data_IF_108294806817
#
_entry.id   IF_108294806817
#
_cell.length_a   1.000
_cell.length_b   1.000
_cell.length_c   1.000
_cell.angle_alpha   90.00
_cell.angle_beta   90.00
_cell.angle_gamma   90.00
#
_symmetry.space_group_name_H-M   'P 1'
#
loop_
_entity.id
_entity.type
_entity.pdbx_description
1 polymer ?
#
# COMPACT_ATOMS: atom_id res chain seq x y z
N UNK A 1 22.52 -32.45 18.48
CA UNK A 1 22.69 -31.24 19.98
C UNK A 1 21.64 -30.11 19.66
N UNK A 2 20.74 -29.98 20.36
CA UNK A 2 19.82 -28.96 20.51
C UNK A 2 20.47 -27.18 20.71
N UNK A 3 19.70 -26.66 19.43
CA UNK A 3 20.05 -25.34 19.81
C UNK A 3 19.09 -24.53 20.39
N UNK A 4 19.87 -23.72 21.07
CA UNK A 4 19.06 -22.89 22.06
C UNK A 4 18.28 -21.86 21.26
N UNK A 5 17.08 -21.43 20.42
CA UNK A 5 16.80 -20.63 19.73
C UNK A 5 17.14 -19.25 20.77
N UNK A 6 17.58 -17.92 20.11
CA UNK A 6 17.43 -16.81 20.96
C UNK A 6 16.28 -15.85 21.07
N UNK A 7 15.14 -16.98 20.90
CA UNK A 7 13.62 -16.24 21.30
C UNK A 7 13.09 -16.75 23.08
N UNK A 8 14.05 -17.65 23.63
CA UNK A 8 14.10 -18.60 24.78
C UNK A 8 15.01 -17.73 25.70
N UNK A 9 14.26 -17.22 26.33
CA UNK A 9 15.03 -16.52 27.73
C UNK A 9 15.85 -17.66 28.95
N UNK A 10 16.46 -17.37 30.22
CA UNK A 10 17.09 -18.19 30.53
C UNK A 10 15.77 -19.17 31.70
N UNK A 11 15.20 -18.44 31.51
CA UNK A 11 13.99 -18.70 32.64
C UNK A 11 12.61 -19.34 31.63
N UNK A 12 12.85 -19.54 30.55
CA UNK A 12 11.10 -19.89 29.27
C UNK A 12 10.92 -19.36 28.89
N UNK A 13 10.58 -18.27 29.06
CA UNK A 13 10.04 -16.49 28.76
C UNK A 13 10.09 -16.57 27.43
N UNK A 14 9.17 -16.23 26.44
CA UNK A 14 9.12 -16.20 25.11
C UNK A 14 9.29 -14.67 25.13
N UNK A 15 10.29 -14.34 24.06
CA UNK A 15 10.49 -12.66 23.86
C UNK A 15 10.23 -12.55 22.20
N UNK A 16 9.70 -11.34 22.19
CA UNK A 16 9.70 -10.98 21.12
C UNK A 16 11.10 -10.56 20.11
N UNK A 17 10.87 -11.15 18.93
CA UNK A 17 12.49 -10.89 17.95
C UNK A 17 12.73 -9.15 18.10
N UNK A 18 14.00 -9.13 18.38
CA UNK A 18 14.57 -8.06 18.16
C UNK A 18 15.65 -7.99 17.08
N UNK A 19 15.87 -6.52 16.73
CA UNK A 19 16.77 -6.65 15.89
C UNK A 19 18.54 -7.16 15.99
N UNK A 20 18.73 -6.84 17.54
CA UNK A 20 20.12 -7.69 17.86
C UNK A 20 20.35 -9.15 17.78
N UNK A 21 18.78 -9.72 18.83
CA UNK A 21 18.54 -10.91 18.26
C UNK A 21 18.74 -12.19 16.92
N UNK A 22 18.38 -10.90 16.07
CA UNK A 22 18.25 -11.33 15.17
C UNK A 22 19.68 -11.30 14.08
N UNK A 23 20.06 -10.17 14.23
CA UNK A 23 21.46 -10.03 13.35
C UNK A 23 22.29 -11.00 14.22
N UNK A 24 22.93 -11.05 15.72
CA UNK A 24 23.27 -12.53 16.49
C UNK A 24 23.17 -13.79 15.51
N UNK A 25 22.07 -13.77 15.52
CA UNK A 25 21.90 -15.43 15.24
C UNK A 25 22.32 -15.65 13.24
N UNK A 26 21.65 -14.47 12.47
CA UNK A 26 22.58 -14.42 10.98
C UNK A 26 23.94 -14.22 11.06
N UNK A 27 24.92 -13.72 12.23
CA UNK A 27 26.39 -13.83 11.99
C UNK A 27 26.98 -15.31 12.69
N UNK A 28 25.65 -15.85 13.81
CA UNK A 28 26.63 -17.19 14.00
C UNK A 28 26.13 -17.91 13.23
N UNK A 29 25.35 -17.71 12.89
CA UNK A 29 24.97 -19.09 11.78
C UNK A 29 26.08 -19.01 10.14
N UNK A 30 26.58 -17.84 9.60
CA UNK A 30 27.61 -17.56 9.36
C UNK A 30 29.17 -17.22 9.42
N UNK A 31 29.22 -17.84 10.66
CA UNK A 31 30.48 -18.29 11.71
C UNK A 31 30.98 -16.84 11.44
N UNK A 32 31.18 -15.93 11.49
CA UNK A 32 31.24 -14.89 11.64
C UNK A 32 31.45 -14.01 12.42
N UNK A 33 32.54 -14.17 13.15
CA UNK A 33 32.74 -13.10 14.46
C UNK A 33 32.70 -11.15 14.29
N UNK A 34 32.53 -10.56 15.54
CA UNK A 34 31.92 -9.75 15.73
C UNK A 34 32.76 -8.28 15.26
N UNK A 35 33.92 -8.33 14.99
CA UNK A 35 35.04 -7.84 14.95
C UNK A 35 34.70 -7.72 13.27
N UNK A 36 34.64 -9.27 12.38
CA UNK A 36 34.74 -9.33 11.27
C UNK A 36 33.18 -8.15 10.63
N UNK A 37 32.43 -8.55 11.33
CA UNK A 37 31.33 -8.13 10.92
C UNK A 37 31.39 -6.30 11.42
N UNK A 38 31.80 -5.73 12.46
CA UNK A 38 31.57 -4.57 12.87
C UNK A 38 32.86 -3.96 11.32
N UNK A 39 33.94 -4.48 11.32
CA UNK A 39 34.71 -3.63 10.43
C UNK A 39 34.13 -3.72 9.52
N UNK A 40 33.71 -4.48 8.36
CA UNK A 40 32.59 -4.62 7.85
C UNK A 40 31.81 -3.51 7.38
N UNK A 41 31.26 -3.40 8.67
CA UNK A 41 30.29 -2.23 8.27
C UNK A 41 30.36 -0.84 8.75
N UNK A 42 31.96 -0.99 8.87
CA UNK A 42 32.48 0.45 9.22
C UNK A 42 31.79 1.27 10.37
N UNK A 43 31.76 0.38 11.29
CA UNK A 43 31.61 0.38 12.88
C UNK A 43 32.59 -0.54 14.03
N UNK A 44 32.50 0.15 15.58
CA UNK A 44 33.75 -0.15 15.91
C UNK A 44 32.86 -1.77 16.53
N UNK A 45 33.68 -2.56 17.07
CA UNK A 45 33.44 -4.03 17.67
C UNK A 45 32.16 -4.11 19.11
N UNK A 46 32.64 -2.80 19.49
CA UNK A 46 31.43 -2.65 20.88
C UNK A 46 30.01 -2.01 20.60
N UNK A 47 30.12 -1.24 19.38
CA UNK A 47 28.61 -1.34 18.70
C UNK A 47 27.40 -1.93 18.33
N UNK A 48 28.39 -3.53 17.75
CA UNK A 48 27.69 -4.39 17.56
C UNK A 48 27.33 -5.36 18.50
N UNK A 49 28.38 -5.51 19.36
CA UNK A 49 27.58 -6.00 20.54
C UNK A 49 26.77 -5.10 21.41
N UNK A 50 26.39 -3.74 21.77
CA UNK A 50 25.26 -3.31 22.09
C UNK A 50 24.43 -3.28 21.42
N UNK A 51 25.01 -3.44 19.60
CA UNK A 51 23.60 -3.65 18.92
C UNK A 51 22.71 -5.33 19.33
N UNK A 52 23.76 -6.16 19.29
CA UNK A 52 23.52 -7.38 19.97
C UNK A 52 22.88 -7.68 21.29
N UNK A 53 23.12 -7.14 21.62
CA UNK A 53 22.48 -7.00 23.12
C UNK A 53 21.24 -6.22 23.71
N UNK A 54 20.79 -5.94 22.74
CA UNK A 54 19.71 -4.90 22.43
C UNK A 54 19.74 -3.42 23.32
N UNK A 55 20.94 -3.16 24.14
CA UNK A 55 21.01 -1.80 24.47
C UNK A 55 20.99 -0.48 23.89
N UNK A 56 20.99 -0.62 21.99
CA UNK A 56 20.90 -0.07 21.15
C UNK A 56 19.90 -0.03 20.34
N UNK A 57 18.81 0.44 20.25
CA UNK A 57 17.63 0.11 19.74
C UNK A 57 17.14 0.54 18.68
N UNK A 58 18.19 1.84 17.71
CA UNK A 58 17.54 1.96 16.66
C UNK A 58 19.17 2.42 15.98
N UNK A 59 19.82 1.49 15.09
CA UNK A 59 20.84 1.77 14.51
C UNK A 59 20.13 2.41 13.07
N UNK A 60 21.18 3.68 12.51
CA UNK A 60 20.84 4.24 11.10
C UNK A 60 20.82 3.32 9.85
N UNK A 61 20.11 3.78 8.78
CA UNK A 61 20.07 2.93 7.74
C UNK A 61 21.54 2.91 7.12
N UNK A 62 22.11 3.61 7.09
CA UNK A 62 23.48 3.22 6.46
C UNK A 62 24.30 2.02 7.13
N UNK A 63 24.30 2.21 8.49
CA UNK A 63 24.64 1.13 9.09
C UNK A 63 23.85 -0.42 9.24
N UNK A 64 22.76 -0.46 9.35
CA UNK A 64 21.92 -1.59 8.74
C UNK A 64 22.21 -1.80 7.46
N UNK A 65 22.42 -1.53 6.45
CA UNK A 65 22.72 -1.92 5.05
C UNK A 65 23.64 -2.21 4.93
N UNK A 66 25.07 -2.11 5.84
CA UNK A 66 26.68 -2.22 5.65
C UNK A 66 26.42 -3.51 6.33
N UNK A 67 25.42 -3.54 7.36
CA UNK A 67 25.09 -5.33 8.23
C UNK A 67 24.81 -6.59 7.08
N UNK A 68 24.11 -5.86 6.93
CA UNK A 68 23.04 -6.86 6.01
C UNK A 68 23.57 -7.01 4.49
N UNK A 69 24.31 -6.58 3.62
CA UNK A 69 25.27 -6.01 2.41
C UNK A 69 26.42 -7.24 2.90
N UNK A 70 27.05 -7.04 4.03
CA UNK A 70 27.88 -8.29 4.38
C UNK A 70 27.61 -9.43 4.51
N UNK A 71 26.74 -9.49 6.12
CA UNK A 71 26.03 -10.79 5.81
C UNK A 71 25.82 -11.61 4.54
N UNK A 72 25.14 -11.00 3.96
CA UNK A 72 24.22 -11.78 2.20
C UNK A 72 25.81 -11.94 1.00
N UNK A 73 26.87 -11.21 1.62
CA UNK A 73 27.84 -11.96 0.60
C UNK A 73 28.60 -13.15 1.05
N UNK A 74 28.65 -13.47 2.11
CA UNK A 74 29.05 -14.52 2.93
C UNK A 74 27.90 -15.54 2.62
N UNK A 75 26.93 -15.52 2.68
CA UNK A 75 26.00 -16.29 2.50
C UNK A 75 24.50 -15.98 2.01
N UNK A 76 24.06 -15.87 1.30
CA UNK A 76 22.28 -14.89 0.77
C UNK A 76 21.45 -15.55 1.90
N UNK A 77 21.12 -13.97 2.20
CA UNK A 77 19.82 -13.79 2.82
C UNK A 77 18.62 -13.81 2.43
N UNK A 78 17.83 -14.32 2.59
CA UNK A 78 16.30 -14.28 2.27
C UNK A 78 15.63 -12.46 2.20
N UNK A 79 15.03 -12.59 0.93
CA UNK A 79 14.18 -11.58 1.48
C UNK A 79 13.93 -11.23 2.26
N UNK A 80 12.83 -12.06 3.11
CA UNK A 80 12.20 -12.09 4.18
C UNK A 80 13.14 -11.53 5.22
N UNK A 81 14.34 -12.41 5.70
CA UNK A 81 14.97 -11.91 6.50
C UNK A 81 15.70 -10.95 6.62
N UNK A 82 16.44 -10.37 5.35
CA UNK A 82 16.33 -8.92 4.50
C UNK A 82 15.39 -7.78 5.57
N UNK A 83 14.39 -7.96 4.78
CA UNK A 83 13.08 -7.33 5.24
C UNK A 83 13.17 -6.98 6.83
N UNK A 84 12.81 -8.31 7.40
CA UNK A 84 12.91 -8.68 8.46
C UNK A 84 13.43 -7.74 9.50
N UNK A 85 14.74 -7.91 9.72
CA UNK A 85 16.11 -7.01 10.32
C UNK A 85 15.44 -5.27 10.38
N UNK A 86 15.48 -4.95 8.60
CA UNK A 86 15.04 -3.62 8.49
C UNK A 86 13.83 -3.37 9.32
N UNK A 87 12.87 -4.22 9.43
CA UNK A 87 11.05 -3.79 9.90
C UNK A 87 12.03 -3.69 11.32
N UNK A 88 12.38 -4.65 12.14
CA UNK A 88 12.99 -4.77 13.46
C UNK A 88 14.00 -3.76 14.20
N UNK A 89 14.53 -2.80 13.13
CA UNK A 89 15.28 -1.70 13.21
C UNK A 89 14.60 -0.38 13.01
N UNK A 90 12.97 -0.24 12.72
CA UNK A 90 12.39 0.61 12.45
C UNK A 90 12.42 1.52 10.99
N UNK A 91 13.83 0.47 10.35
CA UNK A 91 13.80 1.15 9.39
C UNK A 91 13.30 0.65 8.46
N UNK A 92 12.22 -0.06 8.13
CA UNK A 92 11.08 -1.01 7.22
C UNK A 92 11.45 -0.50 5.79
N UNK A 93 11.95 -1.25 5.24
CA UNK A 93 13.20 -1.36 3.89
C UNK A 93 12.30 -0.57 3.00
N UNK A 94 13.12 0.50 2.12
CA UNK A 94 12.54 1.00 0.97
C UNK A 94 11.19 2.07 0.27
N UNK A 95 11.52 3.15 0.35
CA UNK A 95 10.48 3.91 -0.72
C UNK A 95 9.65 3.16 -1.31
N UNK A 96 8.45 3.58 -1.56
CA UNK A 96 7.04 2.83 -1.22
C UNK A 96 7.77 2.22 -2.67
N UNK A 97 7.46 0.62 -3.26
CA UNK A 97 7.50 0.27 -4.16
C UNK A 97 6.84 1.07 -5.72
N UNK A 98 7.48 0.82 -6.71
CA UNK A 98 6.78 1.49 -7.87
C UNK A 98 6.26 0.40 -8.69
N UNK A 99 5.02 1.04 -8.90
CA UNK A 99 3.93 0.44 -10.21
C UNK A 99 4.17 -0.43 -10.42
N UNK A 100 5.56 -0.66 -11.16
CA UNK A 100 5.89 -1.89 -12.31
C UNK A 100 6.26 -2.84 -11.10
N UNK A 101 7.23 -2.59 -9.72
CA UNK A 101 7.07 -3.60 -8.88
C UNK A 101 6.20 -4.57 -8.44
N UNK A 102 5.09 -3.97 -8.16
CA UNK A 102 3.63 -4.11 -7.36
C UNK A 102 3.09 -4.67 -8.65
N UNK A 103 3.30 -4.27 -9.54
CA UNK A 103 2.57 -5.53 -11.04
C UNK A 103 3.11 -6.69 -11.11
N UNK A 104 4.64 -6.30 -11.03
CA UNK A 104 5.45 -7.93 -10.97
C UNK A 104 4.77 -8.52 -9.68
N UNK A 105 4.55 -8.40 -8.87
CA UNK A 105 4.35 -9.13 -7.43
C UNK A 105 2.58 -9.52 -7.64
N UNK A 106 2.13 -8.91 -8.98
CA UNK A 106 0.11 -9.73 -8.97
C UNK A 106 0.96 -10.94 -9.64
N UNK A 107 0.80 -12.04 -8.59
CA UNK A 107 0.80 -13.46 -9.06
C UNK A 107 -0.24 -13.83 -10.33
N UNK A 108 -0.39 -15.42 -11.11
CA UNK A 108 -0.91 -16.04 -11.66
C UNK A 108 -2.28 -16.53 -10.49
N UNK A 109 -1.82 -16.77 -9.21
CA UNK A 109 -3.26 -16.91 -8.72
C UNK A 109 -4.10 -15.85 -8.39
N UNK A 110 -3.22 -14.42 -8.08
CA UNK A 110 -3.99 -13.09 -7.84
C UNK A 110 -4.74 -12.90 -9.09
N UNK A 111 -4.43 -13.26 -10.27
CA UNK A 111 -4.95 -12.92 -11.29
C UNK A 111 -6.47 -13.74 -11.88
N UNK A 112 -6.37 -15.15 -10.72
CA UNK A 112 -6.92 -16.30 -11.68
C UNK A 112 -8.37 -15.89 -10.18
N UNK A 113 -7.73 -15.64 -9.03
CA UNK A 113 -8.92 -15.18 -7.88
C UNK A 113 -9.79 -13.53 -8.30
N UNK A 114 -8.89 -12.66 -9.13
CA UNK A 114 -9.66 -11.39 -9.93
C UNK A 114 -10.73 -12.11 -10.66
N UNK A 115 -10.48 -13.08 -11.72
CA UNK A 115 -11.33 -13.18 -12.80
C UNK A 115 -12.56 -13.73 -12.46
N UNK A 116 -12.65 -14.63 -10.85
CA UNK A 116 -13.58 -15.37 -10.05
C UNK A 116 -14.75 -14.38 -9.82
N UNK A 117 -14.45 -12.96 -10.11
CA UNK A 117 -15.36 -12.29 -8.92
C UNK A 117 -16.15 -11.47 -10.33
N UNK A 118 -15.58 -12.01 -11.67
CA UNK A 118 -17.18 -11.53 -12.49
C UNK A 118 -18.57 -11.81 -12.61
N UNK A 119 -19.68 -11.34 -12.33
CA UNK A 119 -19.58 -10.40 -13.34
C UNK A 119 -19.42 -8.64 -12.21
N UNK A 120 -18.87 -9.08 -10.94
CA UNK A 120 -18.75 -8.02 -9.81
C UNK A 120 -17.43 -6.89 -10.13
N UNK A 121 -17.41 -5.87 -9.90
CA UNK A 121 -16.21 -4.84 -10.70
C UNK A 121 -15.44 -5.17 -9.81
N UNK A 122 -13.78 -5.49 -9.98
CA UNK A 122 -12.58 -6.26 -9.33
C UNK A 122 -11.63 -5.64 -9.88
N UNK A 123 -10.32 -4.56 -8.91
CA UNK A 123 -9.04 -4.45 -9.21
C UNK A 123 -8.15 -4.97 -7.94
N UNK A 124 -6.95 -4.45 -8.60
CA UNK A 124 -5.69 -4.80 -7.14
C UNK A 124 -5.24 -3.36 -7.26
N UNK A 125 -5.62 -2.63 -6.16
CA UNK A 125 -4.85 -1.15 -6.11
C UNK A 125 -3.47 -1.20 -5.30
N UNK A 126 -2.08 -0.33 -5.75
CA UNK A 126 -1.51 -0.15 -4.22
C UNK A 126 -1.99 1.12 -3.28
N UNK A 127 -1.76 1.56 -2.26
CA UNK A 127 -2.12 2.46 -1.04
C UNK A 127 -2.03 3.60 -1.78
N UNK A 128 -1.68 3.76 -2.75
CA UNK A 128 -1.21 5.10 -3.31
C UNK A 128 -2.47 5.62 -4.94
N UNK A 129 -3.70 4.61 -4.53
CA UNK A 129 -4.43 4.09 -5.53
C UNK A 129 -3.95 3.92 -7.04
N UNK A 130 -3.24 3.68 -7.38
CA UNK A 130 -2.85 2.88 -8.45
C UNK A 130 -2.63 1.41 -8.90
N UNK A 131 -3.90 1.58 -10.04
CA UNK A 131 -4.14 0.45 -10.42
C UNK A 131 -3.20 -0.16 -11.20
N UNK A 132 -3.36 -1.77 -10.49
CA UNK A 132 -1.76 -2.85 -10.75
C UNK A 132 -3.01 -3.87 -11.66
N UNK A 133 -4.26 -4.49 -11.17
CA UNK A 133 -4.72 -5.45 -12.45
C UNK A 133 -6.16 -5.30 -11.80
N UNK A 134 -6.80 -5.90 -13.23
CA UNK A 134 -8.08 -5.26 -13.27
C UNK A 134 -9.41 -6.90 -13.74
N UNK A 135 -10.79 -6.72 -13.52
CA UNK A 135 -11.14 -7.88 -14.35
C UNK A 135 -11.81 -6.45 -15.22
N UNK A 136 -12.64 -7.70 -16.32
CA UNK A 136 -13.24 -6.67 -17.30
C UNK A 136 -14.36 -6.17 -16.76
N UNK A 137 -14.91 -6.62 -15.93
CA UNK A 137 -16.37 -5.81 -15.26
C UNK A 137 -16.21 -4.24 -14.88
N UNK A 138 -14.24 -4.46 -14.15
CA UNK A 138 -13.80 -2.68 -14.00
C UNK A 138 -13.36 -1.84 -14.97
N UNK A 139 -12.98 -2.65 -16.28
CA UNK A 139 -12.76 -1.73 -16.91
C UNK A 139 -13.81 -0.93 -17.48
N UNK A 140 -15.01 -2.19 -17.83
CA UNK A 140 -16.22 -1.13 -18.39
C UNK A 140 -17.24 -0.54 -17.61
N UNK A 141 -16.81 -0.49 -15.91
CA UNK A 141 -17.09 0.30 -14.59
C UNK A 141 -16.79 1.49 -14.99
N UNK A 142 -15.31 1.55 -15.38
CA UNK A 142 -14.31 2.64 -15.04
C UNK A 142 -13.38 2.74 -16.36
N UNK A 143 -13.91 3.32 -17.62
CA UNK A 143 -13.56 3.23 -19.07
C UNK A 143 -13.00 4.59 -18.64
N UNK A 144 -11.28 4.45 -19.61
CA UNK A 144 -10.07 5.27 -19.23
C UNK A 144 -9.20 5.37 -18.09
N UNK A 145 -9.72 4.81 -17.29
CA UNK A 145 -8.66 4.45 -15.57
C UNK A 145 -7.71 3.42 -16.39
N UNK A 146 -7.97 2.58 -16.63
CA UNK A 146 -6.95 1.10 -17.15
C UNK A 146 -5.90 1.62 -17.76
N UNK A 147 -5.83 3.34 -18.37
CA UNK A 147 -5.20 4.09 -19.22
C UNK A 147 -4.20 4.76 -18.28
N UNK A 148 -4.75 5.56 -17.53
CA UNK A 148 -4.15 6.51 -16.51
C UNK A 148 -3.79 6.18 -15.24
N UNK A 149 -4.04 4.73 -14.63
CA UNK A 149 -3.33 4.07 -13.80
C UNK A 149 -3.80 4.50 -12.36
N UNK A 150 -3.78 6.23 -12.08
CA UNK A 150 -3.89 6.31 -10.81
C UNK A 150 -5.54 6.98 -10.79
N UNK A 151 -6.13 6.71 -9.92
CA UNK A 151 -7.48 7.07 -9.27
C UNK A 151 -7.74 8.71 -9.64
N UNK A 152 -6.45 9.22 -8.96
CA UNK A 152 -6.56 10.74 -9.28
C UNK A 152 -6.53 11.71 -10.51
N UNK A 153 -5.80 10.88 -11.05
CA UNK A 153 -5.44 10.97 -12.56
C UNK A 153 -6.83 11.04 -13.84
N UNK A 154 -7.28 10.13 -13.05
CA UNK A 154 -8.71 9.72 -14.05
C UNK A 154 -9.48 10.58 -13.64
N UNK A 155 -9.79 10.98 -12.48
CA UNK A 155 -10.86 12.06 -12.21
C UNK A 155 -10.52 13.63 -12.53
N UNK A 156 -9.44 13.75 -12.90
CA UNK A 156 -8.99 15.47 -13.20
C UNK A 156 -8.64 15.48 -14.39
N UNK A 157 -7.57 14.52 -14.75
CA UNK A 157 -7.14 14.61 -16.35
C UNK A 157 -7.82 13.36 -17.31
N UNK A 158 -8.87 13.11 -16.88
CA UNK A 158 -9.60 12.07 -17.83
C UNK A 158 -11.20 12.75 -17.90
N UNK A 159 -11.62 13.40 -18.81
CA UNK A 159 -13.08 14.27 -19.31
C UNK A 159 -14.71 12.86 -19.02
N UNK A 160 -13.75 11.36 -19.14
CA UNK A 160 -14.96 10.48 -19.36
C UNK A 160 -15.45 10.13 -17.95
N UNK A 161 -14.30 10.56 -16.91
CA UNK A 161 -14.48 10.20 -15.57
C UNK A 161 -15.67 11.23 -15.27
N UNK A 162 -16.02 12.61 -15.82
CA UNK A 162 -17.34 13.51 -15.27
C UNK A 162 -18.34 12.47 -16.15
N UNK A 163 -18.37 11.78 -17.06
CA UNK A 163 -19.70 11.20 -17.78
C UNK A 163 -19.95 9.79 -16.97
N UNK A 164 -18.95 9.15 -16.44
CA UNK A 164 -19.32 7.77 -15.83
C UNK A 164 -19.61 7.99 -14.32
N UNK A 165 -19.51 9.24 -13.65
CA UNK A 165 -19.40 8.95 -12.12
C UNK A 165 -20.69 10.23 -12.50
N UNK A 166 -22.01 9.73 -11.82
CA UNK A 166 -23.38 10.58 -11.48
C UNK A 166 -23.13 11.56 -10.63
N UNK A 167 -22.07 11.18 -9.51
CA UNK A 167 -22.34 12.12 -8.26
C UNK A 167 -20.71 12.72 -8.51
N UNK A 168 -20.17 13.44 -9.90
CA UNK A 168 -18.82 13.18 -9.86
C UNK A 168 -18.04 13.77 -9.02
N UNK A 169 -18.43 15.54 -8.82
CA UNK A 169 -17.94 16.10 -7.61
C UNK A 169 -17.95 15.77 -6.64
N UNK A 170 -18.54 15.40 -6.04
CA UNK A 170 -18.61 14.50 -4.50
C UNK A 170 -17.45 13.54 -4.26
N UNK A 171 -17.76 13.13 -5.31
CA UNK A 171 -16.95 11.41 -5.46
C UNK A 171 -15.18 12.18 -5.32
N UNK A 172 -15.20 13.30 -6.24
CA UNK A 172 -13.41 13.68 -6.61
C UNK A 172 -13.38 14.41 -5.30
N UNK A 173 -14.15 14.98 -4.45
CA UNK A 173 -14.03 15.85 -3.44
C UNK A 173 -13.64 15.06 -2.30
N UNK A 174 -14.58 13.91 -2.08
CA UNK A 174 -13.78 12.34 -1.22
C UNK A 174 -12.60 12.13 -1.60
N UNK A 175 -11.83 11.61 -2.60
CA UNK A 175 -11.11 11.27 -2.82
C UNK A 175 -9.79 12.47 -2.51
N UNK A 176 -9.80 13.79 -2.65
CA UNK A 176 -9.10 14.26 -2.15
C UNK A 176 -8.86 14.87 -0.56
N UNK A 177 -9.97 14.91 0.01
CA UNK A 177 -10.20 15.03 1.03
C UNK A 177 -9.35 13.67 1.90
N UNK A 178 -9.40 12.56 1.49
CA UNK A 178 -8.60 11.56 1.38
C UNK A 178 -7.26 11.09 1.33
N UNK A 179 -6.98 11.79 -0.08
CA UNK A 179 -5.61 11.79 -0.29
C UNK A 179 -4.80 12.71 0.73
N UNK A 180 -5.28 13.67 1.54
CA UNK A 180 -4.49 14.55 2.76
C UNK A 180 -4.96 13.21 3.67
N UNK A 181 -5.41 12.61 4.28
CA UNK A 181 -5.26 11.53 5.63
C UNK A 181 -4.04 10.77 5.09
N UNK A 182 -4.34 10.08 3.54
CA UNK A 182 -2.76 9.33 3.41
C UNK A 182 -1.70 9.85 3.27
N UNK A 183 -1.16 10.87 2.77
CA UNK A 183 -0.20 12.08 3.17
C UNK A 183 0.17 12.08 4.53
N UNK A 184 -0.77 12.71 5.41
CA UNK A 184 -0.24 12.75 6.83
C UNK A 184 0.14 11.00 7.27
N UNK A 185 -0.57 10.52 6.56
CA UNK A 185 -0.21 8.63 7.30
C UNK A 185 1.37 8.56 6.91
N UNK A 186 1.91 8.35 5.27
CA UNK A 186 2.64 7.96 5.01
C UNK A 186 4.69 8.77 5.22
N UNK A 187 4.32 9.65 5.50
CA UNK A 187 5.78 10.50 6.42
C UNK A 187 6.86 10.71 5.69
N UNK A 188 6.63 9.95 4.18
CA UNK A 188 7.55 10.19 2.89
C UNK A 188 6.38 11.05 2.29
N UNK A 189 7.14 13.00 1.89
CA UNK A 189 6.22 13.54 0.98
C UNK A 189 6.58 13.82 -0.24
N UNK A 190 7.68 13.08 -0.98
CA UNK A 190 8.04 13.50 -2.33
C UNK A 190 7.54 13.03 -3.06
N UNK A 191 6.73 11.74 -3.43
CA UNK A 191 5.82 10.98 -3.91
C UNK A 191 4.24 12.23 -4.00
N UNK A 192 4.22 12.43 -2.91
CA UNK A 192 2.77 13.42 -2.78
C UNK A 192 3.09 14.90 -3.13
N UNK A 193 4.47 15.67 -3.27
CA UNK A 193 4.42 16.93 -3.71
C UNK A 193 4.87 16.44 -5.30
N UNK A 194 5.25 15.62 -6.15
CA UNK A 194 4.81 15.58 -7.38
C UNK A 194 3.40 15.46 -8.07
N UNK A 195 2.56 14.27 -7.26
CA UNK A 195 1.31 14.33 -8.02
C UNK A 195 0.22 15.73 -7.16
N UNK A 196 1.04 16.42 -6.17
CA UNK A 196 0.49 17.67 -6.10
C UNK A 196 0.74 18.94 -7.17
N UNK A 197 1.70 18.98 -7.35
CA UNK A 197 2.04 19.75 -8.63
C UNK A 197 1.60 19.29 -9.99
N UNK A 198 1.37 18.07 -10.25
CA UNK A 198 0.40 17.68 -11.28
C UNK A 198 -1.27 17.47 -11.38
N UNK A 199 -1.54 17.51 -10.73
CA UNK A 199 -2.89 17.63 -10.51
C UNK A 199 -3.47 19.25 -9.82
N UNK A 200 -2.37 19.68 -9.09
CA UNK A 200 -2.70 21.35 -8.93
C UNK A 200 -2.97 21.89 -10.68
N UNK A 201 -2.66 21.64 -11.69
CA UNK A 201 -2.72 22.04 -12.49
C UNK A 201 -4.58 22.35 -13.03
N UNK A 202 -5.18 21.53 -12.82
CA UNK A 202 -6.63 21.44 -12.72
C UNK A 202 -7.64 22.36 -11.74
N UNK A 203 -8.46 23.51 -12.26
CA UNK A 203 -8.45 24.16 -11.59
C UNK A 203 -9.95 23.68 -10.42
N UNK A 204 -10.22 22.65 -10.86
CA UNK A 204 -11.45 22.19 -9.81
C UNK A 204 -10.66 21.33 -8.85
N UNK A 205 -10.00 20.40 -8.98
CA UNK A 205 -8.88 19.99 -8.21
C UNK A 205 -8.09 21.39 -7.21
N UNK A 206 -7.64 22.12 -7.68
CA UNK A 206 -7.05 23.17 -6.66
C UNK A 206 -8.25 23.96 -5.88
N UNK A 207 -9.44 23.60 -6.09
CA UNK A 207 -10.55 24.21 -5.56
C UNK A 207 -10.59 23.22 -4.66
N UNK A 208 -11.32 22.04 -4.85
CA UNK A 208 -11.50 21.01 -4.19
C UNK A 208 -10.16 21.13 -2.71
N UNK A 209 -9.14 20.71 -3.03
CA UNK A 209 -7.87 20.75 -2.52
C UNK A 209 -7.86 22.10 -1.16
N UNK A 210 -8.43 23.60 -1.75
CA UNK A 210 -8.21 24.40 -1.10
C UNK A 210 -9.32 24.14 0.03
N UNK A 211 -10.38 24.10 0.06
CA UNK A 211 -11.25 23.22 0.85
C UNK A 211 -11.48 23.00 2.38
N UNK A 212 -9.76 22.19 2.45
CA UNK A 212 -8.98 21.63 3.27
C UNK A 212 -9.48 20.53 4.22
N UNK A 213 -10.32 19.73 4.25
CA UNK A 213 -11.43 18.89 4.65
C UNK A 213 -10.23 17.59 4.55
N UNK A 214 -10.53 16.40 5.23
CA UNK A 214 -9.71 15.52 5.41
C UNK A 214 -10.94 14.46 6.21
N UNK A 215 -10.45 13.29 5.23
CA UNK A 215 -11.64 12.05 5.70
C UNK A 215 -10.31 10.57 5.78
N UNK A 216 -10.43 10.05 6.50
CA UNK A 216 -10.08 8.55 6.91
C UNK A 216 -10.34 7.14 5.70
N UNK A 217 -11.61 7.45 5.59
CA UNK A 217 -12.59 6.56 4.37
C UNK A 217 -13.88 7.04 4.12
N UNK A 218 -14.76 6.15 3.60
CA UNK A 218 -15.82 6.08 2.89
C UNK A 218 -16.93 6.07 4.26
N UNK A 219 -17.64 7.05 4.15
CA UNK A 219 -19.05 7.41 5.25
C UNK A 219 -20.03 6.34 4.45
N UNK A 220 -20.53 6.18 3.01
CA UNK A 220 -21.58 5.84 2.26
C UNK A 220 -20.72 4.81 0.87
N UNK A 221 -20.78 3.23 1.56
CA UNK A 221 -19.82 2.30 0.70
C UNK A 221 -20.40 2.70 -0.85
N UNK A 222 -21.85 2.56 -1.45
CA UNK A 222 -22.06 3.40 -2.64
C UNK A 222 -21.78 4.28 -3.59
N UNK A 223 -21.07 4.40 -4.60
CA UNK A 223 -21.11 5.16 -5.44
C UNK A 223 -22.09 4.96 -6.55
N UNK A 224 -22.75 6.08 -7.44
CA UNK A 224 -23.49 5.85 -8.44
C UNK A 224 -22.53 6.44 -10.24
N UNK A 225 -22.82 5.13 -10.91
CA UNK A 225 -22.00 4.94 -12.00
C UNK A 225 -23.11 5.05 -13.07
N UNK A 226 -22.81 5.66 -14.28
CA UNK A 226 -23.38 5.46 -15.61
C UNK A 226 -22.55 4.38 -16.61
N UNK A 227 -23.15 3.89 -17.21
CA UNK A 227 -22.89 2.56 -18.10
C UNK A 227 -22.75 3.47 -19.29
N UNK A 228 -21.86 4.14 -20.18
CA UNK A 228 -21.26 5.23 -21.19
C UNK A 228 -22.31 4.28 -22.84
N UNK A 229 -22.21 3.06 -22.56
CA UNK A 229 -23.10 2.38 -23.59
C UNK A 229 -24.31 2.20 -23.82
N UNK A 230 -24.83 1.70 -22.21
CA UNK A 230 -26.55 2.05 -22.33
C UNK A 230 -26.93 3.41 -21.96
N UNK A 231 -26.26 4.18 -21.51
CA UNK A 231 -26.76 5.14 -20.58
C UNK A 231 -27.35 4.69 -19.02
N UNK A 232 -27.32 3.43 -18.73
CA UNK A 232 -28.43 3.22 -17.37
C UNK A 232 -27.25 3.54 -16.20
N UNK A 233 -27.82 4.61 -15.23
CA UNK A 233 -27.30 4.18 -14.15
C UNK A 233 -27.46 3.01 -12.89
N UNK A 234 -26.39 3.18 -12.14
CA UNK A 234 -26.58 2.01 -11.53
C UNK A 234 -25.69 2.35 -9.98
N UNK A 235 -25.66 1.54 -9.23
CA UNK A 235 -25.07 1.53 -7.62
C UNK A 235 -23.87 0.76 -7.52
N UNK A 236 -23.14 1.56 -7.40
CA UNK A 236 -21.52 -0.06 -6.80
C UNK A 236 -21.23 0.49 -5.50
N UNK A 237 -21.48 -0.54 -4.59
CA UNK A 237 -21.17 -1.00 -3.42
C UNK A 237 -19.90 -1.40 -3.01
N UNK A 238 -18.78 -0.15 -2.83
CA UNK A 238 -17.48 -0.44 -3.10
C UNK A 238 -16.87 -0.93 -1.71
N UNK A 239 -16.04 -1.70 -1.83
CA UNK A 239 -15.23 -2.26 -0.52
C UNK A 239 -13.87 -2.23 -0.95
N UNK A 240 -13.10 -1.72 -0.21
CA UNK A 240 -11.26 -1.52 -0.06
C UNK A 240 -11.00 -3.24 0.86
N UNK A 241 -9.85 -3.85 0.47
CA UNK A 241 -9.38 -5.12 1.39
C UNK A 241 -8.09 -4.74 1.03
N UNK A 242 -7.17 -4.82 2.51
CA UNK A 242 -5.75 -5.31 2.54
C UNK A 242 -5.36 -6.63 2.22
N UNK A 243 -4.39 -6.44 1.36
CA UNK A 243 -4.14 -7.86 0.93
C UNK A 243 -2.43 -8.10 1.43
N UNK A 244 -2.39 -9.00 2.15
CA UNK A 244 -1.23 -9.62 2.84
C UNK A 244 -0.44 -10.33 1.07
N UNK A 245 0.15 -9.37 0.47
CA UNK A 245 1.74 -9.93 -0.72
C UNK A 245 2.66 -10.43 0.26
N UNK A 246 3.45 -11.72 0.19
CA UNK A 246 4.35 -11.81 0.44
C UNK A 246 5.66 -10.91 0.23
N UNK A 247 5.66 -9.95 -0.94
CA UNK A 247 6.89 -9.30 -1.48
C UNK A 247 6.75 -8.09 -0.72
N UNK A 248 4.71 -7.54 -0.81
CA UNK A 248 4.51 -5.96 -0.60
C UNK A 248 3.44 -6.29 0.30
N UNK A 249 3.67 -6.66 1.50
CA UNK A 249 2.97 -6.85 3.19
C UNK A 249 2.11 -5.82 3.00
N UNK A 250 0.71 -5.28 3.00
CA UNK A 250 0.37 -3.37 3.35
C UNK A 250 0.36 -2.75 2.34
N UNK A 251 0.79 -3.31 0.94
CA UNK A 251 0.70 -2.02 -0.05
C UNK A 251 0.19 -2.28 -1.05
N UNK A 252 -0.56 -3.24 -0.85
CA UNK A 252 -1.73 -3.86 -1.84
C UNK A 252 -3.05 -3.91 -1.33
N UNK A 253 -4.20 -3.42 -2.05
CA UNK A 253 -5.41 -3.40 -1.73
C UNK A 253 -5.98 -3.86 -2.98
N UNK A 254 -7.15 -4.60 -2.26
CA UNK A 254 -8.21 -5.33 -3.58
C UNK A 254 -9.72 -4.29 -3.04
N UNK A 255 -9.90 -4.15 -4.13
CA UNK A 255 -11.04 -3.18 -4.39
C UNK A 255 -12.45 -4.21 -4.90
N UNK A 256 -13.25 -4.22 -4.21
CA UNK A 256 -14.80 -5.04 -4.65
C UNK A 256 -15.76 -4.14 -4.88
N UNK A 257 -16.48 -3.66 -5.88
CA UNK A 257 -17.67 -3.17 -6.37
C UNK A 257 -18.98 -4.27 -6.85
N UNK A 258 -19.67 -4.34 -6.03
CA UNK A 258 -21.35 -5.15 -6.20
C UNK A 258 -22.05 -4.05 -6.95
N UNK A 259 -22.63 -4.35 -7.89
CA UNK A 259 -23.79 -3.73 -8.32
C UNK A 259 -24.88 -4.04 -7.79
N UNK A 260 -25.75 -2.88 -7.64
CA UNK A 260 -27.12 -2.84 -7.15
C UNK A 260 -27.47 -1.60 -7.87
N UNK A 261 -28.70 -1.79 -7.94
CA UNK A 261 -29.72 -1.07 -8.44
C UNK A 261 -29.81 0.33 -7.85
N UNK A 262 -29.52 1.30 -8.81
CA UNK A 262 -29.70 2.76 -8.41
C UNK A 262 -31.14 3.12 -7.84
N UNK A 263 -30.76 3.67 -6.34
CA UNK A 263 -32.54 4.12 -5.84
C UNK A 263 -32.47 5.05 -6.82
N UNK A 264 -34.17 5.06 -7.00
CA UNK A 264 -34.64 6.56 -8.23
C UNK A 264 -34.59 7.53 -7.26
N UNK A 265 -34.05 8.64 -7.80
CA UNK A 265 -33.89 9.78 -7.12
C UNK A 265 -35.41 10.22 -6.35
N UNK A 266 -35.51 10.88 -5.04
CA UNK A 266 -36.61 10.83 -4.22
C UNK A 266 -37.39 12.04 -4.63
N UNK A 267 -37.57 12.48 -5.88
CA UNK A 267 -38.17 13.15 -6.61
C UNK A 267 -39.45 12.59 -6.81
N UNK A 268 -39.91 11.41 -6.84
CA UNK A 268 -40.78 10.69 -7.27
C UNK A 268 -42.05 10.44 -6.54
N UNK A 269 -41.32 10.24 -5.38
CA UNK A 269 -42.48 9.72 -3.87
C UNK A 269 -43.19 10.59 -3.24
N UNK A 270 -42.86 12.37 -3.40
CA UNK A 270 -43.97 13.50 -3.22
C UNK A 270 -45.07 13.81 -4.36
N UNK A 271 -45.62 13.20 -5.49
CA UNK A 271 -46.60 12.96 -6.05
C UNK A 271 -47.76 12.32 -6.27
N UNK A 272 -47.79 10.88 -5.23
CA UNK A 272 -48.56 10.28 -5.26
C UNK A 272 -49.25 9.98 -3.74
N UNK A 273 -48.55 10.63 -2.66
CA UNK A 273 -50.00 10.98 -1.13
C UNK A 273 -50.24 11.64 -1.12
N UNK A 274 -51.12 12.44 -1.53
CA UNK A 274 -52.33 13.06 -1.03
C UNK A 274 -52.40 14.78 -0.95
#
# INVERSE_FOLDING_TARGET
>A
MSRKSSEVSSNGLLRPPSFGGVLRRLRDDRRISREKLAFAAGVSSSYVTHLEGGDREHPTKAVVEALVGYLNRISPISDAERRHLFDLAGLSEDGFPTVAQLRAGIGADMRRRLALHEPNVAGYLDTRWNLLCWNDSYAEAFPGLVDDVNILRWFFGNEVSQRVMVEWEREAMLTVDWLRGLIGQSGDTAWSTELLEELGRYPEFRRMWSAGHTTYGRDRPHMHLRDLRTGECFSLDAQLFRVDSSNHPGRIQFFLGIRTSCPEPAAARSREES
#
